data_IF_273406542598
#
_entry.id   IF_273406542598
#
_cell.length_a   1.000
_cell.length_b   1.000
_cell.length_c   1.000
_cell.angle_alpha   90.00
_cell.angle_beta   90.00
_cell.angle_gamma   90.00
#
_symmetry.space_group_name_H-M   'P 1'
#
loop_
_entity.id
_entity.type
_entity.pdbx_description
1 polymer ?
#
# COMPACT_ATOMS: atom_id res chain seq x y z
N UNK A 1 6.63 5.63 12.35
CA UNK A 1 6.87 4.46 11.77
C UNK A 1 5.99 3.34 12.00
N UNK A 2 5.59 3.38 13.39
CA UNK A 2 4.60 2.24 13.81
C UNK A 2 3.50 1.85 13.44
N UNK A 3 2.64 2.99 13.29
CA UNK A 3 1.74 2.30 12.84
C UNK A 3 1.68 1.46 10.90
N UNK A 4 2.75 2.44 10.42
CA UNK A 4 3.21 1.86 8.97
C UNK A 4 3.20 0.40 8.68
N UNK A 5 4.12 0.17 9.91
CA UNK A 5 4.45 -1.15 10.12
C UNK A 5 3.65 -2.44 10.53
N UNK A 6 2.70 -1.67 11.99
CA UNK A 6 1.45 -2.28 11.91
C UNK A 6 0.77 -2.58 11.00
N UNK A 7 0.45 -1.50 9.62
CA UNK A 7 -0.34 -1.43 8.92
C UNK A 7 0.08 -2.73 7.44
N UNK A 8 1.50 -2.60 7.56
CA UNK A 8 1.93 -3.72 6.70
C UNK A 8 1.77 -4.71 7.08
N UNK A 9 2.06 -5.42 8.62
CA UNK A 9 1.80 -6.88 9.00
C UNK A 9 0.59 -7.34 8.69
N UNK A 10 -0.98 -6.24 8.96
CA UNK A 10 -1.96 -6.52 8.66
C UNK A 10 -2.26 -7.21 7.26
N UNK A 11 -1.79 -6.34 6.43
CA UNK A 11 -1.97 -6.52 5.02
C UNK A 11 -0.98 -7.97 4.64
N UNK A 12 0.12 -7.83 4.95
CA UNK A 12 0.51 -9.69 4.64
C UNK A 12 0.02 -10.56 5.58
N UNK A 13 -0.64 -10.20 6.78
CA UNK A 13 -1.73 -11.26 7.24
C UNK A 13 -2.98 -11.34 6.25
N UNK A 14 -3.63 -10.82 5.49
CA UNK A 14 -4.41 -11.03 5.06
C UNK A 14 -3.99 -12.00 3.91
N UNK A 15 -3.06 -11.18 2.84
CA UNK A 15 -2.53 -11.73 2.10
C UNK A 15 -1.79 -13.01 1.91
N UNK A 16 -1.81 -13.53 3.46
CA UNK A 16 -0.97 -15.10 3.36
C UNK A 16 -1.95 -15.41 4.07
N UNK A 17 -3.53 -14.97 4.47
CA UNK A 17 -4.53 -16.03 4.59
C UNK A 17 -5.38 -16.16 3.15
N UNK A 18 -5.35 -15.45 2.56
CA UNK A 18 -5.47 -15.19 1.29
C UNK A 18 -5.04 -16.91 0.33
N UNK A 19 -3.75 -16.65 0.40
CA UNK A 19 -3.21 -17.90 -0.36
C UNK A 19 -3.21 -19.02 0.43
N UNK A 20 -3.44 -19.27 1.73
CA UNK A 20 -3.58 -19.98 2.58
C UNK A 20 -5.02 -20.77 2.60
N UNK A 21 -6.27 -20.01 2.47
CA UNK A 21 -7.35 -20.48 3.12
C UNK A 21 -8.47 -19.95 2.09
N UNK A 22 -7.83 -19.30 0.57
CA UNK A 22 -8.96 -18.45 -0.73
C UNK A 22 -9.62 -17.24 -0.34
N UNK A 23 -9.58 -15.93 -0.90
CA UNK A 23 -10.39 -15.44 -0.74
C UNK A 23 -11.67 -15.57 -0.36
N UNK A 24 -12.40 -15.78 -0.53
CA UNK A 24 -13.66 -16.14 -0.38
C UNK A 24 -14.10 -16.28 1.39
N UNK A 25 -13.17 -17.45 2.04
CA UNK A 25 -12.94 -17.67 3.25
C UNK A 25 -12.13 -16.90 3.82
N UNK A 26 -11.00 -15.72 3.43
CA UNK A 26 -10.99 -14.45 4.21
C UNK A 26 -11.77 -13.62 4.46
N UNK A 27 -12.27 -13.44 3.83
CA UNK A 27 -13.29 -12.58 3.30
C UNK A 27 -14.75 -12.85 3.75
N UNK A 28 -15.24 -13.99 4.40
CA UNK A 28 -16.35 -14.15 4.96
C UNK A 28 -15.82 -14.11 6.63
N UNK A 29 -14.47 -14.18 7.39
CA UNK A 29 -13.84 -14.63 8.30
C UNK A 29 -13.74 -12.85 9.10
N UNK A 30 -13.69 -12.20 8.05
CA UNK A 30 -13.23 -10.23 7.75
C UNK A 30 -15.39 -9.88 7.84
N UNK A 31 -16.31 -10.45 8.22
CA UNK A 31 -17.96 -10.09 7.85
C UNK A 31 -17.44 -9.47 6.44
N UNK A 32 -16.92 -9.58 5.49
CA UNK A 32 -16.82 -9.41 3.99
C UNK A 32 -17.33 -10.16 2.74
N UNK A 33 -18.06 -11.24 3.28
CA UNK A 33 -18.83 -11.79 1.98
C UNK A 33 -19.28 -12.09 1.34
N UNK A 34 -20.15 -10.39 1.17
CA UNK A 34 -20.88 -9.82 -0.20
C UNK A 34 -19.63 -9.19 -1.26
N UNK A 35 -18.42 -9.30 -0.82
CA UNK A 35 -17.62 -8.88 -1.83
C UNK A 35 -16.82 -9.87 -2.47
N UNK A 36 -17.01 -11.01 -2.37
CA UNK A 36 -16.40 -12.44 -3.13
C UNK A 36 -17.06 -12.05 -4.24
N UNK A 37 -16.33 -12.04 -5.48
CA UNK A 37 -15.69 -12.63 -6.97
C UNK A 37 -16.37 -10.95 -7.62
N UNK A 38 -15.84 -10.17 -6.42
CA UNK A 38 -15.91 -8.47 -6.80
C UNK A 38 -14.29 -8.63 -7.31
N UNK A 39 -14.39 -7.02 -8.01
CA UNK A 39 -12.79 -6.52 -8.14
C UNK A 39 -12.08 -6.40 -7.34
N UNK A 40 -10.26 -6.66 -7.40
CA UNK A 40 -9.99 -6.56 -6.19
C UNK A 40 -9.79 -4.98 -5.50
N UNK A 41 -9.26 -4.26 -6.42
CA UNK A 41 -9.28 -2.85 -6.15
C UNK A 41 -11.03 -2.84 -5.07
N UNK A 42 -12.08 -2.83 -5.14
CA UNK A 42 -12.95 -2.94 -4.38
C UNK A 42 -12.82 -4.18 -3.16
N UNK A 43 -12.34 -4.96 -3.26
CA UNK A 43 -11.88 -6.08 -2.10
C UNK A 43 -10.94 -5.03 -1.34
N UNK A 44 -9.76 -4.49 -2.01
CA UNK A 44 -8.66 -3.84 -0.61
C UNK A 44 -9.40 -2.55 -0.51
N UNK A 45 -10.09 -2.03 -1.15
CA UNK A 45 -10.75 -0.67 -0.65
C UNK A 45 -11.31 -0.96 0.70
N UNK A 46 -12.47 -1.58 0.49
CA UNK A 46 -13.09 -2.38 1.88
C UNK A 46 -12.12 -2.60 3.29
N UNK A 47 -11.07 -2.93 2.97
CA UNK A 47 -10.40 -3.58 3.84
C UNK A 47 -9.15 -2.57 4.51
N UNK A 48 -9.39 -1.42 4.02
CA UNK A 48 -8.33 0.24 4.08
C UNK A 48 -9.17 0.61 5.14
N UNK A 49 -9.84 0.42 6.37
CA UNK A 49 -10.19 0.53 7.21
C UNK A 49 -9.59 -0.40 8.70
N UNK A 50 -9.55 -1.97 8.25
CA UNK A 50 -9.10 -2.76 8.86
C UNK A 50 -7.25 -2.48 8.98
N UNK A 51 -6.70 -2.21 7.52
CA UNK A 51 -5.27 -2.25 7.54
C UNK A 51 -4.65 -1.24 7.88
N UNK A 52 -5.69 0.26 7.79
CA UNK A 52 -5.03 1.31 7.67
C UNK A 52 -5.90 1.87 8.34
N UNK A 53 -5.88 1.54 9.97
CA UNK A 53 -7.75 2.10 10.62
C UNK A 53 -7.40 3.93 10.42
N UNK A 54 -8.16 4.78 10.89
CA UNK A 54 -8.16 6.41 10.64
C UNK A 54 -7.50 6.44 12.15
N UNK A 55 -6.68 7.56 11.93
CA UNK A 55 -6.02 7.95 13.59
C UNK A 55 -5.32 9.40 13.03
N UNK A 56 -4.61 9.72 14.16
CA UNK A 56 -4.23 11.48 14.45
C UNK A 56 -2.68 11.23 14.15
N UNK A 57 -1.64 10.31 13.67
CA UNK A 57 -0.68 10.54 13.52
C UNK A 57 -0.02 10.13 11.91
N UNK A 58 1.00 11.54 11.71
CA UNK A 58 1.20 11.21 10.50
C UNK A 58 1.58 10.28 10.12
N UNK A 59 2.11 8.74 10.48
CA UNK A 59 2.32 7.75 9.90
C UNK A 59 1.03 6.41 9.73
N UNK A 60 -0.14 6.99 10.28
CA UNK A 60 -0.87 6.04 10.19
C UNK A 60 -1.61 7.09 8.74
N UNK A 61 -1.42 8.93 8.71
CA UNK A 61 -2.23 9.38 7.38
C UNK A 61 -1.22 8.49 6.35
N UNK A 62 -0.36 8.75 6.44
CA UNK A 62 0.90 8.06 5.14
C UNK A 62 0.70 6.44 5.03
N UNK A 63 0.63 5.61 6.05
CA UNK A 63 0.00 4.44 5.42
C UNK A 63 -1.18 4.21 4.91
N UNK A 64 -1.90 4.66 5.28
CA UNK A 64 -3.96 5.00 4.20
C UNK A 64 -3.32 6.09 3.42
N UNK A 65 -2.75 6.83 2.81
CA UNK A 65 -2.89 7.16 2.05
C UNK A 65 -2.17 6.06 0.49
N UNK A 66 -0.71 5.46 0.91
CA UNK A 66 -0.26 4.40 0.26
C UNK A 66 -0.64 3.47 0.33
N UNK A 67 -1.82 2.73 1.05
CA UNK A 67 -3.04 2.06 0.66
C UNK A 67 -3.79 2.35 -0.28
N UNK A 68 -4.42 3.35 -0.62
CA UNK A 68 -5.57 4.25 -1.40
C UNK A 68 -4.36 4.38 -2.61
N UNK A 69 -3.67 4.87 -2.64
CA UNK A 69 -2.93 4.62 -3.81
C UNK A 69 -2.19 3.68 -4.86
N UNK A 70 -2.47 2.70 -4.19
CA UNK A 70 -1.75 1.21 -4.90
C UNK A 70 -3.27 0.79 -5.02
N UNK A 71 -4.50 1.19 -4.27
CA UNK A 71 -5.91 0.55 -5.24
C UNK A 71 -6.47 1.07 -6.12
N UNK A 72 -5.97 2.28 -6.22
CA UNK A 72 -6.09 2.98 -7.64
C UNK A 72 -5.04 2.30 -8.58
N UNK A 73 -4.32 2.22 -8.54
CA UNK A 73 -2.97 1.50 -9.34
C UNK A 73 -3.68 0.24 -10.15
N UNK A 74 -4.10 -0.60 -8.74
CA UNK A 74 -4.70 -1.95 -9.18
C UNK A 74 -5.44 -1.62 -10.17
N UNK A 75 -6.79 -0.99 -10.01
CA UNK A 75 -7.67 -0.51 -10.44
C UNK A 75 -7.32 0.08 -12.07
N UNK A 76 -6.26 0.68 -12.08
CA UNK A 76 -5.95 1.19 -13.77
C UNK A 76 -5.04 -0.12 -14.01
N UNK A 77 -4.46 -0.64 -13.82
CA UNK A 77 -4.03 -2.00 -14.58
C UNK A 77 -4.63 -3.01 -15.13
N UNK A 78 -5.75 -3.13 -14.66
CA UNK A 78 -6.41 -4.03 -15.26
C UNK A 78 -7.15 -5.26 -14.19
N UNK A 79 -8.29 -5.05 -14.02
CA UNK A 79 -8.89 -5.79 -12.95
C UNK A 79 -8.88 -6.76 -12.89
N UNK A 80 -8.88 -7.57 -11.84
CA UNK A 80 -8.90 -9.30 -11.52
C UNK A 80 -9.57 -9.47 -10.70
N UNK A 81 -10.19 -10.23 -10.18
CA UNK A 81 -10.96 -10.67 -9.01
C UNK A 81 -9.45 -11.10 -7.87
N UNK A 82 -9.91 -10.86 -6.74
CA UNK A 82 -9.09 -11.03 -5.54
C UNK A 82 -9.10 -12.89 -5.80
N UNK A 83 -9.82 -13.69 -5.63
CA UNK A 83 -9.79 -15.20 -5.89
C UNK A 83 -8.47 -15.59 -7.11
N UNK A 84 -8.48 -14.62 -7.99
CA UNK A 84 -7.90 -14.70 -9.23
C UNK A 84 -6.30 -13.85 -9.26
N UNK A 85 -6.05 -13.34 -8.75
CA UNK A 85 -4.66 -12.82 -8.43
C UNK A 85 -3.80 -13.85 -7.92
N UNK A 86 -2.49 -13.81 -8.82
CA UNK A 86 -1.52 -14.80 -8.51
C UNK A 86 -0.80 -14.36 -7.09
N UNK A 87 -0.10 -15.15 -6.43
CA UNK A 87 0.91 -14.68 -5.40
C UNK A 87 1.85 -13.45 -5.87
N UNK A 88 2.38 -13.89 -6.89
CA UNK A 88 3.36 -12.72 -7.52
C UNK A 88 2.87 -11.02 -7.66
N UNK A 89 1.32 -11.18 -8.08
CA UNK A 89 0.16 -9.96 -8.03
C UNK A 89 0.26 -9.19 -6.77
N UNK A 90 -0.24 -10.18 -5.47
CA UNK A 90 -0.47 -10.19 -4.44
C UNK A 90 0.72 -9.44 -3.71
N UNK A 91 1.96 -10.33 -3.75
CA UNK A 91 3.22 -9.22 -3.15
C UNK A 91 3.58 -8.21 -4.17
N UNK A 92 3.23 -7.76 -5.34
CA UNK A 92 3.88 -6.78 -6.03
C UNK A 92 2.72 -5.51 -5.04
N UNK A 93 1.51 -5.82 -4.70
CA UNK A 93 0.96 -4.71 -4.09
C UNK A 93 1.27 -4.78 -2.81
N UNK A 94 1.91 -5.77 -2.04
CA UNK A 94 2.21 -5.56 -0.61
C UNK A 94 3.68 -4.72 -0.77
N UNK A 95 4.37 -5.35 -1.99
CA UNK A 95 5.90 -4.10 -2.03
C UNK A 95 5.61 -2.83 -2.19
N UNK A 96 4.38 -2.35 -3.28
CA UNK A 96 4.05 -1.09 -3.59
C UNK A 96 3.96 -0.50 -2.58
N UNK A 97 2.80 -0.77 -1.52
CA UNK A 97 2.30 -0.09 -0.50
C UNK A 97 3.59 0.33 0.73
N UNK A 98 4.68 -0.93 1.12
CA UNK A 98 5.53 -0.79 1.84
C UNK A 98 6.38 0.86 1.22
N UNK A 99 6.74 0.78 -0.29
CA UNK A 99 7.93 1.65 -0.92
C UNK A 99 6.91 2.91 -0.81
N UNK A 100 6.03 3.07 -1.19
CA UNK A 100 4.59 4.09 -1.00
C UNK A 100 4.83 4.69 0.64
N UNK A 101 4.53 3.65 1.68
CA UNK A 101 4.67 4.29 2.95
C UNK A 101 6.02 4.65 3.20
N UNK A 102 7.13 4.29 2.87
CA UNK A 102 8.68 4.72 2.77
C UNK A 102 8.43 6.39 2.61
N UNK A 103 8.43 6.18 1.10
CA UNK A 103 7.98 7.74 0.55
C UNK A 103 7.55 8.65 1.01
N UNK A 104 6.30 8.23 1.43
CA UNK A 104 5.45 9.57 2.22
C UNK A 104 5.78 9.92 3.53
N UNK A 105 6.43 8.85 4.11
CA UNK A 105 7.50 9.29 5.57
C UNK A 105 8.70 10.21 4.96
N UNK A 106 9.42 9.91 4.25
CA UNK A 106 10.34 10.58 3.95
C UNK A 106 9.95 12.12 3.94
N UNK A 107 8.98 12.32 2.40
CA UNK A 107 8.42 13.27 2.09
C UNK A 107 7.94 14.34 3.71
N UNK A 108 6.87 13.98 4.43
CA UNK A 108 6.43 14.21 5.77
C UNK A 108 7.46 14.81 6.34
N UNK A 109 8.79 13.94 6.83
CA UNK A 109 9.79 14.39 7.72
C UNK A 109 10.32 15.46 7.33
N UNK A 110 10.78 16.17 5.67
CA UNK A 110 10.98 16.97 5.17
C UNK A 110 10.35 18.13 5.14
N UNK A 111 8.77 18.06 4.70
CA UNK A 111 8.12 18.78 5.16
C UNK A 111 8.20 19.61 6.55
N UNK A 112 8.11 18.43 7.37
CA UNK A 112 8.29 19.20 8.75
C UNK A 112 9.40 19.51 9.64
N UNK A 113 10.46 19.72 8.73
CA UNK A 113 11.98 20.02 9.00
C UNK A 113 12.10 20.91 8.34
N UNK A 114 11.30 21.84 7.01
CA UNK A 114 11.29 22.86 6.58
C UNK A 114 12.89 22.99 5.70
N UNK A 115 12.57 21.74 5.00
CA UNK A 115 13.68 21.52 4.01
C UNK A 115 13.42 22.86 2.81
N UNK A 116 14.76 23.52 2.52
CA UNK A 116 14.47 24.00 1.25
C UNK A 116 14.10 23.41 0.35
N UNK A 117 13.02 22.93 -0.58
CA UNK A 117 12.10 22.75 -1.31
C UNK A 117 13.04 23.24 -2.69
N UNK A 118 13.53 23.03 -3.96
CA UNK A 118 14.05 23.73 -4.62
C UNK A 118 12.66 24.70 -5.42
N UNK A 119 13.61 26.31 -5.88
CA UNK A 119 11.91 27.28 -6.44
C UNK A 119 11.75 26.64 -7.96
N UNK A 120 12.05 25.62 -8.81
CA UNK A 120 12.18 24.99 -9.47
C UNK A 120 10.90 23.63 -9.72
N UNK A 121 10.18 23.55 -10.05
CA UNK A 121 9.14 22.69 -10.30
C UNK A 121 9.81 21.42 -11.18
N UNK A 122 10.57 21.61 -11.94
CA UNK A 122 11.70 20.25 -12.78
C UNK A 122 12.45 19.77 -11.64
N UNK A 123 13.22 20.55 -10.89
CA UNK A 123 13.62 19.86 -9.50
C UNK A 123 13.39 19.22 -8.94
N UNK A 124 12.17 19.57 -8.31
CA UNK A 124 11.03 18.71 -7.54
C UNK A 124 10.46 17.55 -8.18
N UNK A 125 9.90 17.54 -9.24
CA UNK A 125 9.56 16.48 -9.56
C UNK A 125 10.79 15.42 -10.10
N UNK A 126 11.90 15.54 -10.49
CA UNK A 126 13.16 14.71 -10.66
C UNK A 126 13.79 14.23 -9.39
N UNK A 127 13.45 15.27 -7.93
CA UNK A 127 13.96 14.37 -6.70
C UNK A 127 12.88 13.42 -6.43
N UNK A 128 11.65 13.73 -6.27
CA UNK A 128 10.68 12.54 -6.16
C UNK A 128 11.02 11.34 -6.90
N UNK A 129 11.23 11.13 -7.99
CA UNK A 129 11.40 9.98 -9.03
C UNK A 129 12.54 9.48 -8.82
N UNK A 130 13.64 10.40 -8.82
CA UNK A 130 14.68 9.58 -7.86
C UNK A 130 14.91 8.93 -6.80
N UNK A 131 13.83 9.58 -5.24
CA UNK A 131 13.68 8.95 -4.12
C UNK A 131 12.72 7.80 -4.20
N UNK A 132 11.74 7.81 -5.32
CA UNK A 132 10.99 6.71 -5.79
C UNK A 132 11.47 5.65 -6.12
N UNK A 133 12.74 5.65 -6.97
CA UNK A 133 13.72 4.49 -7.74
C UNK A 133 14.30 4.14 -6.64
N UNK A 134 15.25 4.81 -5.83
CA UNK A 134 15.99 4.09 -4.90
C UNK A 134 15.16 3.10 -3.72
N UNK A 135 13.96 4.27 -3.36
CA UNK A 135 13.24 3.29 -2.20
C UNK A 135 12.27 2.12 -2.68
N UNK A 136 12.22 2.10 -4.24
CA UNK A 136 11.53 0.69 -4.60
C UNK A 136 13.11 -0.17 -4.59
N UNK A 137 13.63 0.08 -5.43
CA UNK A 137 14.71 -0.64 -5.95
C UNK A 137 15.39 -1.09 -4.01
N UNK A 138 15.66 -0.25 -3.34
CA UNK A 138 15.87 -0.95 -1.92
C UNK A 138 14.77 -1.95 -1.54
N UNK A 139 13.64 -1.25 -1.15
CA UNK A 139 12.70 -2.33 -0.91
C UNK A 139 12.47 -4.00 -1.44
N UNK A 140 12.56 -3.59 -3.04
CA UNK A 140 12.22 -5.09 -3.79
C UNK A 140 13.87 -5.99 -3.73
N UNK A 141 15.10 -5.48 -3.59
CA UNK A 141 16.04 -6.09 -3.32
C UNK A 141 16.06 -6.43 -1.85
N UNK A 142 15.50 -6.12 -0.74
CA UNK A 142 15.40 -6.44 0.55
C UNK A 142 14.38 -7.66 1.16
N UNK A 143 13.04 -7.56 0.45
CA UNK A 143 11.83 -8.01 0.31
C UNK A 143 11.26 -9.43 -0.81
N UNK A 144 12.43 -9.43 -1.47
CA UNK A 144 11.92 -10.81 -2.72
C UNK A 144 13.01 -11.41 -1.93
#
# INVERSE_FOLDING_TARGET
>A
MGASRAAAGRLLGVIRDVQRFGAAEVLRRLNLNGLAGRPSSEVFMALVEFVCPAGGAIDEAVARQAMLENVIALAESGETTLDEMTPEQMNEFFLDFVSQSIEGMVMADLGQRGVTIPDDVDAVERMQTELHDFITGATRGRLS
#
